data_IF_112389942170
#
_entry.id   IF_112389942170
#
_cell.length_a   1.000
_cell.length_b   1.000
_cell.length_c   1.000
_cell.angle_alpha   90.00
_cell.angle_beta   90.00
_cell.angle_gamma   90.00
#
_symmetry.space_group_name_H-M   'P 1'
#
loop_
_entity.id
_entity.type
_entity.pdbx_description
1 polymer ?
#
# COMPACT_ATOMS: atom_id res chain seq x y z
N UNK A 1 22.08 13.68 21.52
CA UNK A 1 22.81 13.06 19.53
C UNK A 1 21.33 12.64 19.12
N UNK A 2 20.70 11.51 19.99
CA UNK A 2 19.97 10.85 19.45
C UNK A 2 18.72 11.23 18.44
N UNK A 3 18.28 12.41 19.51
CA UNK A 3 17.13 13.24 18.42
C UNK A 3 16.94 14.23 17.44
N UNK A 4 18.47 14.31 17.08
CA UNK A 4 18.96 15.13 16.02
C UNK A 4 19.03 14.08 14.67
N UNK A 5 19.84 12.54 15.10
CA UNK A 5 19.52 11.59 14.21
C UNK A 5 17.96 11.37 13.37
N UNK A 6 16.85 11.51 14.44
CA UNK A 6 15.76 11.58 14.10
C UNK A 6 15.16 12.47 12.93
N UNK A 7 15.05 13.83 13.45
CA UNK A 7 14.94 14.81 12.34
C UNK A 7 15.51 14.64 10.90
N UNK A 8 16.89 14.55 11.11
CA UNK A 8 17.37 14.04 9.75
C UNK A 8 16.24 13.06 9.21
N UNK A 9 15.87 11.90 9.89
CA UNK A 9 14.97 11.08 8.58
C UNK A 9 13.76 11.20 8.28
N UNK A 10 13.02 12.25 9.51
CA UNK A 10 11.72 12.74 9.05
C UNK A 10 12.07 13.61 8.18
N UNK A 11 13.21 14.81 7.63
CA UNK A 11 13.72 15.31 7.04
C UNK A 11 13.80 14.47 5.69
N UNK A 12 14.18 13.04 5.33
CA UNK A 12 14.54 12.36 4.30
C UNK A 12 13.10 11.89 3.83
N UNK A 13 12.54 11.66 4.59
CA UNK A 13 11.25 10.88 4.38
C UNK A 13 10.29 11.96 3.91
N UNK A 14 10.18 13.68 4.32
CA UNK A 14 9.57 14.56 3.97
C UNK A 14 10.00 14.70 2.17
N UNK A 15 10.99 14.75 2.17
CA UNK A 15 11.74 14.69 0.94
C UNK A 15 11.61 13.50 -0.12
N UNK A 16 11.10 12.40 0.25
CA UNK A 16 10.81 11.71 -0.28
C UNK A 16 9.39 11.93 -0.78
N UNK A 17 8.78 12.48 0.00
CA UNK A 17 7.33 12.18 -0.28
C UNK A 17 6.76 13.69 -1.32
N UNK A 18 7.88 14.90 -0.88
CA UNK A 18 7.64 15.83 -2.02
C UNK A 18 8.40 15.18 -3.15
N UNK A 19 9.10 14.46 -3.52
CA UNK A 19 9.11 14.09 -4.87
C UNK A 19 8.34 13.27 -5.36
N UNK A 20 7.27 12.00 -4.25
CA UNK A 20 6.23 11.58 -5.13
C UNK A 20 4.84 12.58 -4.99
N UNK A 21 4.68 13.80 -4.52
CA UNK A 21 4.17 15.05 -4.89
C UNK A 21 4.40 15.00 -6.74
N UNK A 22 5.30 15.28 -6.83
CA UNK A 22 5.99 15.72 -7.98
C UNK A 22 5.44 14.66 -8.80
N UNK A 23 5.67 13.21 -8.48
CA UNK A 23 5.09 12.30 -9.39
C UNK A 23 3.23 12.06 -9.91
N UNK A 24 3.17 12.85 -9.36
CA UNK A 24 1.39 13.02 -9.55
C UNK A 24 1.10 12.67 -11.12
N UNK A 25 1.46 13.85 -11.64
CA UNK A 25 1.51 14.17 -13.02
C UNK A 25 2.07 13.06 -14.20
N UNK A 26 2.46 12.03 -13.32
CA UNK A 26 3.22 10.92 -14.20
C UNK A 26 1.64 10.45 -14.90
N UNK A 27 2.57 9.28 -15.88
CA UNK A 27 2.58 8.39 -16.49
C UNK A 27 0.98 7.70 -15.54
N UNK A 28 0.01 7.11 -16.51
CA UNK A 28 -1.13 6.44 -15.63
C UNK A 28 -1.28 4.71 -16.69
N UNK A 29 -1.02 4.28 -15.70
CA UNK A 29 -1.57 2.52 -15.80
C UNK A 29 -3.03 2.57 -15.77
N UNK A 30 -3.13 1.05 -16.45
CA UNK A 30 -4.01 0.60 -16.44
C UNK A 30 -4.61 0.41 -15.06
N UNK A 31 -3.78 0.30 -14.09
CA UNK A 31 -4.03 -0.38 -12.60
C UNK A 31 -5.02 1.29 -11.98
N UNK A 32 -4.68 2.56 -12.59
CA UNK A 32 -5.69 3.25 -11.60
C UNK A 32 -7.01 3.16 -11.88
N UNK A 33 -7.74 2.37 -13.28
CA UNK A 33 -9.21 2.05 -13.66
C UNK A 33 -9.44 0.61 -12.99
N UNK A 34 -8.72 -0.22 -12.30
CA UNK A 34 -8.69 -1.43 -12.02
C UNK A 34 -9.28 -1.42 -10.06
N UNK A 35 -8.03 -0.44 -9.81
CA UNK A 35 -8.44 -0.24 -8.37
C UNK A 35 -9.91 1.04 -8.13
N UNK A 36 -9.93 1.73 -9.21
CA UNK A 36 -11.02 2.24 -9.23
C UNK A 36 -12.30 1.35 -9.59
N UNK A 37 -12.65 0.89 -9.98
CA UNK A 37 -13.39 -0.23 -9.87
C UNK A 37 -13.38 -1.22 -8.81
N UNK A 38 -12.37 -1.63 -7.93
CA UNK A 38 -12.59 -2.09 -6.48
C UNK A 38 -13.10 -0.92 -5.62
N UNK A 39 -12.81 -0.01 -5.79
CA UNK A 39 -13.37 1.30 -4.72
C UNK A 39 -14.97 0.86 -5.10
N UNK A 40 -15.27 1.26 -6.33
CA UNK A 40 -16.90 1.10 -6.42
C UNK A 40 -16.99 0.05 -6.50
N UNK A 41 -16.77 -1.37 -6.32
CA UNK A 41 -17.34 -2.92 -6.28
C UNK A 41 -17.64 -2.39 -4.95
N UNK A 42 -16.29 -2.23 -3.92
CA UNK A 42 -16.46 -2.71 -2.42
C UNK A 42 -17.54 -1.03 -1.67
N UNK A 43 -17.43 -0.04 -2.38
CA UNK A 43 -18.38 0.73 -2.22
C UNK A 43 -19.71 0.46 -2.56
N UNK A 44 -20.52 -0.07 -3.47
CA UNK A 44 -21.68 0.09 -3.74
C UNK A 44 -22.49 -0.93 -3.94
N UNK A 45 -21.42 -2.20 -3.54
CA UNK A 45 -22.49 -3.97 -3.74
C UNK A 45 -22.29 -4.15 -2.24
N UNK A 46 -23.47 -5.20 -2.03
CA UNK A 46 -23.13 -6.16 -1.16
C UNK A 46 -21.94 -7.16 -0.97
N UNK A 47 -21.13 -7.60 0.29
CA UNK A 47 -20.32 -7.86 0.08
C UNK A 47 -20.46 -9.73 -0.31
N UNK A 48 -21.82 -10.20 -0.74
CA UNK A 48 -21.39 -11.34 -1.28
C UNK A 48 -21.72 -11.22 -3.08
N UNK A 49 -21.53 -10.27 -3.45
CA UNK A 49 -21.52 -9.67 -4.73
C UNK A 49 -20.07 -9.48 -5.26
N UNK A 50 -19.15 -8.56 -4.48
CA UNK A 50 -17.89 -8.36 -4.88
C UNK A 50 -17.11 -9.09 -5.61
N UNK A 51 -16.94 -10.23 -5.75
CA UNK A 51 -16.11 -11.03 -6.06
C UNK A 51 -17.34 -11.95 -7.47
N UNK A 52 -18.20 -11.13 -7.95
CA UNK A 52 -18.97 -11.53 -9.08
C UNK A 52 -19.72 -10.52 -10.14
N UNK A 53 -19.17 -9.20 -9.66
CA UNK A 53 -19.37 -8.43 -10.46
C UNK A 53 -18.70 -8.54 -12.00
N UNK A 54 -19.54 -7.85 -13.00
CA UNK A 54 -18.96 -8.23 -14.07
C UNK A 54 -18.66 -6.94 -14.81
N UNK A 55 -19.36 -5.80 -14.39
CA UNK A 55 -20.19 -4.59 -14.78
C UNK A 55 -18.51 -4.23 -15.85
N UNK A 56 -17.27 -4.59 -14.92
CA UNK A 56 -15.99 -4.20 -16.08
C UNK A 56 -15.35 -5.10 -15.81
N UNK A 57 -14.45 -5.25 -16.95
CA UNK A 57 -13.51 -6.36 -16.93
C UNK A 57 -12.29 -6.72 -15.62
N UNK A 58 -12.34 -5.38 -15.33
CA UNK A 58 -11.44 -5.23 -14.21
C UNK A 58 -11.91 -5.92 -13.29
N UNK A 59 -12.07 -6.88 -12.55
CA UNK A 59 -13.01 -7.74 -11.67
C UNK A 59 -11.86 -7.55 -10.38
N UNK A 60 -12.72 -7.72 -8.82
CA UNK A 60 -12.00 -7.91 -7.56
C UNK A 60 -11.09 -9.02 -8.19
N UNK A 61 -9.98 -9.34 -7.69
CA UNK A 61 -8.98 -10.51 -7.77
C UNK A 61 -8.02 -10.71 -6.58
N UNK A 62 -8.12 -9.31 -6.00
CA UNK A 62 -7.03 -9.63 -4.46
C UNK A 62 -8.14 -10.19 -3.54
N UNK A 63 -7.32 -10.80 -2.47
CA UNK A 63 -8.13 -11.09 -1.61
C UNK A 63 -8.53 -10.37 -0.64
N UNK A 64 -9.59 -11.26 0.12
CA UNK A 64 -10.23 -10.30 1.53
C UNK A 64 -10.01 -9.18 2.06
N UNK A 65 -9.16 -8.93 2.66
CA UNK A 65 -8.21 -7.96 3.72
C UNK A 65 -7.94 -6.82 2.45
N UNK A 66 -7.33 -6.72 1.14
CA UNK A 66 -7.59 -5.54 0.67
C UNK A 66 -8.79 -5.58 0.01
N UNK A 67 -9.61 -6.08 -0.05
CA UNK A 67 -11.37 -5.46 -0.61
C UNK A 67 -11.59 -4.90 0.40
N UNK A 68 -11.24 -5.15 1.74
CA UNK A 68 -12.19 -4.06 2.59
C UNK A 68 -10.94 -3.16 2.97
N UNK A 69 -9.74 -2.94 2.53
CA UNK A 69 -8.98 -2.14 2.00
C UNK A 69 -9.39 -0.60 1.31
N UNK A 70 -10.24 -1.61 0.37
CA UNK A 70 -10.65 -0.61 -0.97
C UNK A 70 -11.77 0.14 -0.87
N UNK A 71 -12.70 -0.94 0.53
CA UNK A 71 -14.42 -0.29 0.91
C UNK A 71 -13.55 0.87 1.88
N UNK A 72 -12.59 0.42 2.68
CA UNK A 72 -12.70 1.65 3.83
C UNK A 72 -12.31 3.05 2.98
N UNK A 73 -11.09 2.79 2.05
CA UNK A 73 -10.72 4.14 1.11
C UNK A 73 -12.34 4.73 0.35
N UNK A 74 -13.02 4.05 -0.18
CA UNK A 74 -14.04 4.15 -0.77
C UNK A 74 -15.12 4.92 0.01
N UNK A 75 -15.00 4.96 1.17
CA UNK A 75 -15.46 5.74 2.07
C UNK A 75 -14.89 7.51 1.86
N UNK A 76 -14.13 7.49 1.87
CA UNK A 76 -13.21 9.09 1.34
C UNK A 76 -13.16 9.34 -0.11
N UNK A 77 -13.26 8.28 -0.92
CA UNK A 77 -13.58 8.65 -2.53
C UNK A 77 -14.56 9.34 -2.67
N UNK A 78 -15.90 8.39 -1.94
CA UNK A 78 -16.92 9.66 -2.23
C UNK A 78 -17.27 10.34 -2.31
N UNK A 79 -16.47 11.15 -0.91
CA UNK A 79 -16.28 12.24 -0.22
C UNK A 79 -15.34 13.38 -1.00
N UNK A 80 -14.75 12.89 -2.18
CA UNK A 80 -13.87 13.79 -2.99
C UNK A 80 -14.91 14.20 -4.34
N UNK A 81 -15.01 12.63 -4.80
CA UNK A 81 -15.85 12.61 -5.73
C UNK A 81 -16.95 11.74 -6.14
N UNK A 82 -18.25 11.73 -6.07
CA UNK A 82 -19.05 10.42 -6.13
C UNK A 82 -19.05 9.46 -7.26
N UNK A 83 -18.25 9.71 -8.65
CA UNK A 83 -18.23 8.98 -9.61
C UNK A 83 -17.18 8.31 -9.65
N UNK A 84 -16.10 7.95 -8.82
CA UNK A 84 -15.16 7.41 -8.77
C UNK A 84 -15.58 6.09 -7.98
N UNK A 85 -16.97 5.73 -7.02
CA UNK A 85 -17.66 4.84 -6.87
C UNK A 85 -18.58 4.44 -7.22
N UNK A 86 -19.45 5.16 -8.47
CA UNK A 86 -20.40 4.96 -9.47
C UNK A 86 -19.73 3.48 -10.21
N UNK A 87 -20.12 2.58 -9.86
CA UNK A 87 -20.51 1.24 -11.10
C UNK A 87 -20.47 1.32 -12.46
N UNK A 88 -21.02 2.29 -12.93
CA UNK A 88 -21.30 2.87 -14.36
C UNK A 88 -20.73 4.18 -14.99
N UNK A 89 -21.39 4.64 -14.00
CA UNK A 89 -20.64 5.93 -14.57
C UNK A 89 -19.05 6.55 -14.42
N UNK A 90 -18.29 5.79 -13.25
CA UNK A 90 -17.21 5.55 -12.98
C UNK A 90 -16.49 4.78 -14.16
N UNK A 91 -16.95 4.40 -14.72
CA UNK A 91 -16.31 3.48 -16.04
C UNK A 91 -15.58 3.92 -16.92
N UNK A 92 -13.81 3.95 -17.06
CA UNK A 92 -12.98 4.49 -17.52
C UNK A 92 -12.94 6.23 -17.34
N UNK A 93 -13.45 6.11 -16.32
CA UNK A 93 -13.57 7.96 -15.48
C UNK A 93 -12.21 8.31 -15.19
N UNK A 94 -11.11 9.49 -15.83
CA UNK A 94 -9.99 9.84 -15.99
C UNK A 94 -9.75 11.11 -15.44
N UNK A 95 -10.57 11.24 -14.59
CA UNK A 95 -10.51 12.46 -14.20
C UNK A 95 -9.36 12.94 -13.01
N UNK A 96 -8.97 14.07 -13.24
CA UNK A 96 -7.44 14.65 -11.75
C UNK A 96 -8.20 13.78 -10.38
N UNK A 97 -9.47 14.03 -10.12
CA UNK A 97 -9.81 14.04 -9.28
C UNK A 97 -9.99 12.78 -8.47
N UNK A 98 -9.82 11.89 -9.84
CA UNK A 98 -9.72 9.93 -9.49
C UNK A 98 -8.09 10.07 -9.02
N UNK A 99 -7.38 10.61 -9.67
CA UNK A 99 -5.64 10.73 -9.75
C UNK A 99 -5.38 11.26 -8.96
N UNK A 100 -5.64 12.54 -8.14
CA UNK A 100 -5.64 13.22 -6.87
C UNK A 100 -5.74 12.39 -6.09
N UNK A 101 -6.46 11.59 -6.09
CA UNK A 101 -7.10 10.75 -4.43
C UNK A 101 -6.09 9.16 -4.39
N UNK A 102 -5.89 8.52 -5.62
CA UNK A 102 -5.12 7.20 -6.01
C UNK A 102 -3.85 7.66 -5.36
N UNK A 103 -3.42 8.31 -5.97
CA UNK A 103 -1.93 8.98 -5.60
C UNK A 103 -1.65 9.21 -4.53
N UNK A 104 -2.55 10.09 -3.75
CA UNK A 104 -2.04 10.68 -1.88
C UNK A 104 -2.52 8.98 -0.95
N UNK A 105 -3.41 8.05 -1.80
CA UNK A 105 -3.62 6.86 -0.76
C UNK A 105 -2.79 6.34 -0.60
N UNK A 106 -1.63 6.03 -2.27
CA UNK A 106 -0.78 5.12 -2.61
C UNK A 106 0.28 6.11 -1.32
N UNK A 107 0.74 7.31 -1.60
CA UNK A 107 1.77 7.90 -0.68
C UNK A 107 1.60 7.81 0.73
N UNK A 108 0.38 8.39 1.72
CA UNK A 108 -0.06 7.88 2.69
C UNK A 108 -0.13 6.36 3.00
N UNK A 109 -0.25 5.16 2.54
CA UNK A 109 -0.34 3.85 2.94
C UNK A 109 1.79 3.78 3.01
N UNK A 110 2.49 4.61 2.31
CA UNK A 110 4.06 3.99 2.66
C UNK A 110 3.97 4.49 4.40
N UNK A 111 3.64 5.19 5.29
CA UNK A 111 3.85 5.12 6.50
C UNK A 111 3.85 3.83 6.90
N UNK A 112 3.21 2.99 6.45
CA UNK A 112 3.39 0.95 7.07
C UNK A 112 4.44 0.31 6.67
N UNK A 113 5.56 1.04 5.73
CA UNK A 113 6.57 0.44 5.09
C UNK A 113 7.84 1.00 5.70
N UNK A 114 7.48 2.71 6.24
CA UNK A 114 8.07 3.36 7.47
C UNK A 114 8.22 2.82 8.40
N UNK A 115 7.17 2.70 9.24
CA UNK A 115 7.18 1.62 9.98
C UNK A 115 7.76 0.44 10.56
N UNK A 116 7.45 -0.87 9.41
CA UNK A 116 7.88 -1.95 9.16
C UNK A 116 9.47 -2.06 9.06
N UNK A 117 10.01 -1.12 8.19
CA UNK A 117 11.65 -0.97 8.47
C UNK A 117 12.08 -0.37 9.66
N UNK A 118 11.61 0.49 10.02
CA UNK A 118 11.73 0.85 11.53
C UNK A 118 12.04 0.35 12.35
N UNK A 119 10.35 -0.55 12.34
CA UNK A 119 10.52 -1.76 13.61
C UNK A 119 11.40 -2.98 13.44
N UNK A 120 11.57 -3.26 12.11
CA UNK A 120 12.18 -4.33 11.89
C UNK A 120 14.25 -4.04 12.39
N UNK A 121 14.23 -2.67 11.44
CA UNK A 121 15.99 -1.94 12.06
C UNK A 121 16.33 -1.52 13.29
N UNK A 122 15.21 -1.65 14.42
CA UNK A 122 15.58 -1.12 15.39
C UNK A 122 16.44 -1.08 17.08
N UNK A 123 17.12 -2.36 16.61
CA UNK A 123 18.31 -3.44 17.16
C UNK A 123 19.59 -3.22 16.72
N UNK A 124 19.32 -2.22 14.91
CA UNK A 124 20.57 -2.02 14.36
C UNK A 124 21.45 -1.00 14.88
N UNK A 125 22.56 -0.54 14.84
CA UNK A 125 23.56 0.31 15.39
C UNK A 125 22.30 1.85 14.50
N UNK A 126 22.21 2.92 15.21
CA UNK A 126 21.47 4.22 14.39
C UNK A 126 21.99 4.60 13.21
N UNK A 127 23.11 4.86 12.81
CA UNK A 127 23.84 4.99 11.48
C UNK A 127 23.32 4.15 10.37
N UNK A 128 23.46 2.78 10.46
CA UNK A 128 23.19 1.67 9.68
C UNK A 128 21.50 1.91 9.75
N UNK A 129 20.75 1.59 10.69
CA UNK A 129 19.53 1.43 10.59
C UNK A 129 18.92 3.04 9.62
N UNK A 130 19.43 4.09 9.64
CA UNK A 130 19.21 5.19 9.18
C UNK A 130 19.29 5.13 7.40
N UNK A 131 20.31 4.64 7.49
CA UNK A 131 20.78 4.20 5.92
C UNK A 131 20.02 3.17 5.11
N UNK A 132 19.54 2.02 5.99
CA UNK A 132 18.24 0.80 5.42
C UNK A 132 17.17 1.62 4.99
N UNK A 133 16.47 2.39 6.19
CA UNK A 133 15.31 3.28 6.09
C UNK A 133 15.19 4.15 4.46
N UNK A 134 16.57 5.15 4.67
CA UNK A 134 16.56 5.67 3.52
C UNK A 134 16.79 5.33 2.15
N UNK A 135 17.28 4.38 2.10
CA UNK A 135 17.59 3.12 0.53
C UNK A 135 16.17 2.60 0.36
N UNK A 136 15.32 1.96 1.34
CA UNK A 136 13.99 1.24 1.32
C UNK A 136 13.00 2.17 0.68
N UNK A 137 13.01 3.44 1.25
CA UNK A 137 12.27 4.94 1.54
C UNK A 137 12.48 5.10 -0.36
N UNK A 138 13.53 5.44 -0.34
CA UNK A 138 14.02 5.63 -1.70
C UNK A 138 14.26 5.04 -3.18
N UNK A 139 13.86 3.49 -2.97
CA UNK A 139 14.29 2.38 -3.59
C UNK A 139 13.13 2.61 -5.03
N UNK A 140 14.24 2.74 -5.73
CA UNK A 140 13.80 3.23 -7.44
C UNK A 140 12.71 2.10 -8.11
N UNK A 141 13.05 0.92 -7.41
CA UNK A 141 12.25 0.08 -8.42
C UNK A 141 10.28 0.06 -7.73
N UNK A 142 10.46 0.51 -5.93
CA UNK A 142 9.21 1.17 -5.29
C UNK A 142 8.57 2.19 -5.83
N UNK A 143 9.65 3.71 -5.72
CA UNK A 143 9.17 4.67 -6.62
C UNK A 143 8.59 4.37 -7.97
N UNK A 144 8.68 3.67 -9.08
CA UNK A 144 8.27 3.07 -10.74
C UNK A 144 7.03 2.13 -10.14
N UNK A 145 7.38 1.15 -9.07
CA UNK A 145 6.00 0.61 -9.11
C UNK A 145 4.71 1.13 -8.27
N UNK A 146 5.49 1.72 -6.91
CA UNK A 146 3.58 2.55 -6.47
C UNK A 146 3.47 3.84 -6.92
N UNK A 147 4.68 4.70 -7.57
CA UNK A 147 3.91 6.05 -7.20
C UNK A 147 4.09 6.72 -8.99
N UNK A 148 4.63 5.49 -10.16
CA UNK A 148 4.32 6.23 -11.50
C UNK A 148 3.54 5.04 -12.28
N UNK A 149 3.44 3.81 -11.78
CA UNK A 149 3.09 2.46 -12.23
C UNK A 149 1.45 2.39 -11.47
N UNK A 150 1.52 2.91 -10.55
CA UNK A 150 0.39 2.63 -9.62
C UNK A 150 -0.15 1.49 -8.61
N UNK A 151 0.27 1.41 -7.96
CA UNK A 151 0.66 -0.10 -6.70
C UNK A 151 0.62 0.17 -5.26
N UNK A 152 0.12 -0.64 -4.72
CA UNK A 152 0.32 -0.85 -2.96
C UNK A 152 1.57 -1.82 -2.01
N UNK A 153 2.52 -1.72 -3.21
CA UNK A 153 3.47 -2.89 -3.04
C UNK A 153 4.23 -2.20 -1.83
N UNK A 154 4.46 -1.13 -1.66
CA UNK A 154 5.07 -0.73 -0.08
C UNK A 154 4.34 -0.85 1.19
N UNK A 155 3.26 -0.41 0.84
CA UNK A 155 2.46 -0.87 2.05
C UNK A 155 2.16 -2.65 2.46
N UNK A 156 1.92 -3.43 1.50
CA UNK A 156 2.31 -4.50 2.13
C UNK A 156 3.28 -4.79 1.71
N UNK A 157 4.46 -4.64 1.93
CA UNK A 157 6.15 -4.87 2.03
C UNK A 157 6.08 -4.30 3.48
N UNK A 158 5.46 -3.09 3.79
CA UNK A 158 5.51 -2.88 5.51
C UNK A 158 5.03 -3.78 6.33
N UNK A 159 3.96 -4.30 5.96
CA UNK A 159 3.23 -5.01 6.82
C UNK A 159 4.26 -6.61 6.94
N UNK A 160 4.62 -6.72 5.84
CA UNK A 160 5.40 -7.93 5.90
C UNK A 160 6.67 -7.96 6.65
N UNK A 161 7.25 -6.60 6.79
CA UNK A 161 8.54 -6.25 7.43
C UNK A 161 8.07 -6.34 9.00
N UNK A 162 6.76 -5.81 9.63
CA UNK A 162 6.33 -5.71 10.75
C UNK A 162 5.96 -7.41 11.33
N UNK A 163 5.95 -8.10 10.26
CA UNK A 163 5.74 -9.49 10.70
C UNK A 163 6.93 -10.41 10.83
N UNK A 164 8.16 -9.84 10.06
CA UNK A 164 9.46 -10.55 10.22
C UNK A 164 10.00 -10.10 11.57
N UNK A 165 9.66 -8.37 11.93
CA UNK A 165 10.20 -7.89 12.81
C UNK A 165 10.11 -8.64 14.39
N UNK A 166 8.77 -9.21 14.23
CA UNK A 166 7.90 -9.53 15.56
C UNK A 166 8.62 -11.57 15.40
N UNK A 167 8.91 -11.92 14.58
CA UNK A 167 10.00 -13.50 14.04
C UNK A 167 11.33 -12.75 15.04
N UNK A 168 11.96 -12.12 14.74
CA UNK A 168 13.02 -11.71 15.24
C UNK A 168 13.34 -11.33 16.91
N UNK A 169 12.22 -10.75 17.18
CA UNK A 169 11.56 -10.69 19.02
C UNK A 169 11.73 -12.07 19.38
N UNK A 170 11.52 -13.05 18.66
CA UNK A 170 10.88 -14.47 18.86
C UNK A 170 9.59 -14.63 19.52
N UNK A 171 8.78 -13.81 19.09
CA UNK A 171 7.45 -13.73 19.42
C UNK A 171 6.40 -14.37 17.83
N UNK A 172 6.69 -15.56 17.63
CA UNK A 172 6.37 -16.02 16.48
C UNK A 172 5.09 -16.12 15.93
N UNK A 173 4.19 -16.43 17.05
CA UNK A 173 2.33 -16.27 17.06
C UNK A 173 2.20 -14.81 16.23
N UNK A 174 2.75 -13.78 16.82
CA UNK A 174 2.65 -12.42 16.31
C UNK A 174 2.87 -12.36 14.63
N UNK A 175 3.81 -12.73 14.78
CA UNK A 175 4.42 -12.68 12.87
C UNK A 175 3.86 -13.54 12.22
N UNK A 176 3.66 -14.98 12.27
CA UNK A 176 2.46 -15.63 11.78
C UNK A 176 1.66 -15.19 11.48
N UNK A 177 0.79 -14.78 12.48
CA UNK A 177 -0.18 -13.81 12.62
C UNK A 177 -0.50 -13.07 11.52
N UNK A 178 0.39 -12.08 11.48
CA UNK A 178 0.41 -10.61 11.11
C UNK A 178 1.15 -10.90 8.95
N UNK A 179 2.25 -12.49 8.87
CA UNK A 179 2.04 -13.02 7.63
C UNK A 179 0.85 -13.40 6.85
N UNK A 180 -0.31 -14.39 7.72
CA UNK A 180 -1.61 -14.76 7.34
C UNK A 180 -2.02 -13.22 7.04
N UNK A 181 -2.09 -12.08 7.60
CA UNK A 181 -2.71 -11.04 6.98
C UNK A 181 -2.15 -10.78 5.97
N UNK A 182 -1.07 -10.43 5.59
CA UNK A 182 -0.38 -10.08 4.35
C UNK A 182 -0.71 -11.38 3.29
N UNK A 183 -1.02 -12.79 3.58
CA UNK A 183 -1.33 -13.43 2.76
C UNK A 183 -2.87 -13.01 1.76
N UNK A 184 -3.36 -12.79 3.05
CA UNK A 184 -5.14 -11.87 2.94
C UNK A 184 -5.48 -10.62 2.24
N UNK A 185 -4.13 -9.88 1.97
CA UNK A 185 -4.07 -8.50 1.24
C UNK A 185 -3.58 -8.85 0.04
N UNK A 186 -2.23 -10.02 -0.32
CA UNK A 186 -2.19 -10.43 -1.89
C UNK A 186 -1.52 -11.75 -1.60
N UNK A 187 -1.94 -12.55 -2.42
CA UNK A 187 -1.47 -14.13 -2.85
C UNK A 187 -0.20 -14.45 -2.97
N UNK A 188 0.70 -13.21 -3.56
CA UNK A 188 1.68 -13.35 -4.45
C UNK A 188 3.00 -13.37 -3.41
N UNK A 189 2.39 -13.00 -1.69
CA UNK A 189 3.41 -13.58 -0.47
C UNK A 189 3.39 -14.87 0.24
N UNK A 190 2.71 -15.89 -0.79
CA UNK A 190 2.74 -17.22 -0.32
C UNK A 190 3.99 -18.00 -0.83
N UNK A 191 5.18 -17.40 -1.79
CA UNK A 191 6.68 -17.73 -2.02
C UNK A 191 7.07 -17.70 -1.07
N UNK A 192 6.69 -17.14 0.37
CA UNK A 192 7.36 -16.86 0.91
C UNK A 192 7.12 -17.47 2.46
N UNK A 193 5.93 -18.11 2.19
CA UNK A 193 5.64 -18.90 2.74
C UNK A 193 6.92 -20.13 3.49
N UNK A 194 7.48 -20.97 2.74
CA UNK A 194 8.25 -21.80 3.51
C UNK A 194 9.14 -21.64 4.14
N UNK A 195 9.57 -20.32 4.10
CA UNK A 195 10.90 -19.50 5.09
C UNK A 195 9.87 -19.25 6.25
N UNK A 196 8.64 -19.07 6.62
CA UNK A 196 7.86 -18.95 7.71
C UNK A 196 7.26 -20.64 8.39
N UNK A 197 7.34 -21.17 7.79
CA UNK A 197 7.24 -22.92 8.66
C UNK A 197 8.35 -23.45 8.79
N UNK A 198 9.37 -23.00 8.94
CA UNK A 198 10.76 -23.36 8.92
C UNK A 198 11.48 -22.84 10.43
#
# INVERSE_FOLDING_TARGET
MDGDRRHLLLWFFAAATAVKLLLIPSYRSTDFEVHRNWLAITHSLPLSEWYFDETSQWTLDYPPFFAYFERFLSLFARLVDPKIVDLRLGLDYSADSVVYFQRITVIFSDLSLLFGVYRLTRKVEPLRRNLICVLVVWSPGLLMVDHVHFQYNGFLLGWLLLSVSFLQDGRDLIGGFLFAVVLCFKHLFAVAAPVYFV
#
